data_IF_241638886650
#
_entry.id   IF_241638886650
#
_cell.length_a   1.000
_cell.length_b   1.000
_cell.length_c   1.000
_cell.angle_alpha   90.00
_cell.angle_beta   90.00
_cell.angle_gamma   90.00
#
_symmetry.space_group_name_H-M   'P 1'
#
loop_
_entity.id
_entity.type
_entity.pdbx_description
1 polymer ?
#
# COMPACT_ATOMS: atom_id res chain seq x y z
N UNK A 1 7.14 20.95 6.00
CA UNK A 1 6.72 20.04 4.77
C UNK A 1 7.08 19.15 5.81
N UNK A 2 8.36 18.63 6.31
CA UNK A 2 9.00 17.39 6.95
C UNK A 2 8.06 16.57 7.89
N UNK A 3 7.39 17.57 8.65
CA UNK A 3 6.66 16.95 10.24
C UNK A 3 5.22 16.89 8.91
N UNK A 4 4.66 17.20 8.74
CA UNK A 4 3.67 16.83 7.60
C UNK A 4 3.41 15.13 6.64
N UNK A 5 4.60 15.36 6.28
CA UNK A 5 4.76 13.76 5.77
C UNK A 5 4.59 13.05 6.34
N UNK A 6 4.91 12.55 7.84
CA UNK A 6 5.25 11.58 8.67
C UNK A 6 3.54 10.92 8.69
N UNK A 7 2.74 11.95 9.56
CA UNK A 7 1.39 12.73 9.75
C UNK A 7 0.43 12.30 8.54
N UNK A 8 0.67 12.38 7.14
CA UNK A 8 0.22 12.37 5.93
C UNK A 8 0.40 11.17 5.55
N UNK A 9 1.30 10.20 5.52
CA UNK A 9 1.90 8.81 5.16
C UNK A 9 1.04 8.21 6.33
N UNK A 10 1.48 8.09 7.28
CA UNK A 10 1.13 7.42 8.06
C UNK A 10 -1.14 7.12 7.82
N UNK A 11 -1.94 8.22 7.85
CA UNK A 11 -3.59 7.05 7.37
C UNK A 11 -3.27 6.61 6.03
N UNK A 12 -2.24 7.07 5.15
CA UNK A 12 -2.31 6.38 3.79
C UNK A 12 -1.91 5.12 3.67
N UNK A 13 -0.75 4.90 4.73
CA UNK A 13 -0.18 3.26 4.51
C UNK A 13 -1.42 2.74 5.82
N UNK A 14 -2.10 3.08 6.14
CA UNK A 14 -2.93 2.23 6.98
C UNK A 14 -4.14 1.19 5.94
N UNK A 15 -5.12 1.30 4.79
CA UNK A 15 -5.10 0.77 3.90
C UNK A 15 -4.34 -0.48 3.56
N UNK A 16 -2.76 -0.63 2.83
CA UNK A 16 -2.23 -1.48 2.35
C UNK A 16 -2.07 -2.50 3.85
N UNK A 17 -1.60 -1.81 4.99
CA UNK A 17 -1.21 -2.45 6.19
C UNK A 17 -2.89 -3.49 6.28
N UNK A 18 -3.84 -3.09 6.42
CA UNK A 18 -4.72 -4.03 6.77
C UNK A 18 -5.07 -4.74 5.83
N UNK A 19 -4.75 -4.64 4.30
CA UNK A 19 -4.25 -5.84 3.42
C UNK A 19 -3.55 -6.85 3.97
N UNK A 20 -1.95 -6.46 4.13
CA UNK A 20 -0.93 -7.12 4.52
C UNK A 20 -1.38 -8.27 5.47
N UNK A 21 -1.84 -7.43 6.56
CA UNK A 21 -2.23 -8.28 7.55
C UNK A 21 -3.40 -9.50 7.39
N UNK A 22 -4.31 -8.72 6.87
CA UNK A 22 -5.76 -9.98 6.29
C UNK A 22 -4.96 -11.10 5.91
N UNK A 23 -4.05 -10.41 4.54
CA UNK A 23 -3.70 -11.41 3.32
C UNK A 23 -2.78 -12.77 4.37
N UNK A 24 -1.74 -12.15 5.34
CA UNK A 24 -0.81 -13.00 6.10
C UNK A 24 -1.69 -13.69 6.97
N UNK A 25 -2.55 -13.49 8.23
CA UNK A 25 -3.54 -14.49 8.92
C UNK A 25 -4.14 -15.30 8.09
N UNK A 26 -4.09 -14.97 7.15
CA UNK A 26 -5.23 -16.14 6.39
C UNK A 26 -3.88 -17.19 5.78
N UNK A 27 -3.18 -17.06 5.31
CA UNK A 27 -1.73 -17.92 4.79
C UNK A 27 -1.55 -18.74 5.65
N UNK A 28 -1.31 -18.02 7.40
CA UNK A 28 -0.65 -18.84 8.41
C UNK A 28 -1.86 -20.10 8.52
N UNK A 29 -3.38 -19.46 8.77
CA UNK A 29 -4.55 -20.17 8.61
C UNK A 29 -4.48 -21.56 7.75
N UNK A 30 -3.47 -21.56 6.60
CA UNK A 30 -3.86 -22.50 5.61
C UNK A 30 -4.92 -22.46 4.74
N UNK A 31 -5.46 -20.99 4.71
CA UNK A 31 -6.60 -20.89 4.26
C UNK A 31 -6.29 -20.86 2.35
N UNK A 32 -7.39 -21.25 1.33
CA UNK A 32 -7.14 -21.23 0.13
C UNK A 32 -7.16 -19.45 -0.54
N UNK A 33 -6.30 -19.94 -1.42
CA UNK A 33 -6.41 -18.40 -1.77
C UNK A 33 -6.91 -17.41 -2.00
N UNK A 34 -8.42 -18.54 -2.79
CA UNK A 34 -9.72 -17.39 -3.24
C UNK A 34 -10.16 -16.54 -2.01
N UNK A 35 -9.75 -16.85 -1.48
CA UNK A 35 -10.34 -16.29 -0.03
C UNK A 35 -9.47 -14.83 0.17
N UNK A 36 -8.14 -14.82 -0.62
CA UNK A 36 -7.16 -13.63 -0.09
C UNK A 36 -7.57 -12.68 -1.05
N UNK A 37 -7.92 -13.30 -2.85
CA UNK A 37 -8.17 -12.75 -3.59
C UNK A 37 -8.30 -11.04 -4.03
N UNK A 38 -9.47 -10.87 -2.80
CA UNK A 38 -9.50 -9.16 -2.80
C UNK A 38 -8.47 -8.34 -2.10
N UNK A 39 -8.09 -8.95 -1.35
CA UNK A 39 -7.01 -8.72 -0.75
C UNK A 39 -5.72 -8.47 -1.67
N UNK A 40 -5.42 -9.16 -1.94
CA UNK A 40 -3.99 -9.48 -2.49
C UNK A 40 -4.36 -8.27 -4.10
N UNK A 41 -5.36 -7.68 -4.29
CA UNK A 41 -6.15 -7.06 -5.62
C UNK A 41 -5.66 -5.81 -5.32
N UNK A 42 -6.25 -5.63 -3.49
CA UNK A 42 -6.20 -4.13 -2.99
C UNK A 42 -4.67 -3.66 -3.06
N UNK A 43 -3.85 -4.88 -2.51
CA UNK A 43 -2.37 -4.10 -2.41
C UNK A 43 -1.94 -4.79 -3.73
N UNK A 44 -1.92 -5.15 -4.40
CA UNK A 44 -1.33 -5.30 -6.12
C UNK A 44 -1.88 -3.53 -6.62
N UNK A 45 -3.01 -3.12 -6.19
CA UNK A 45 -3.36 -1.51 -7.29
C UNK A 45 -2.85 -0.80 -6.28
N UNK A 46 -3.08 -0.78 -5.05
CA UNK A 46 -2.00 0.50 -3.97
C UNK A 46 -0.87 0.32 -4.51
N UNK A 47 0.12 -0.50 -5.02
CA UNK A 47 1.68 -0.69 -5.43
C UNK A 47 1.39 0.38 -6.60
N UNK A 48 0.53 -0.22 -7.23
CA UNK A 48 0.75 0.02 -8.70
C UNK A 48 0.58 1.44 -8.73
N UNK A 49 -0.63 2.31 -7.92
CA UNK A 49 -0.90 3.32 -7.91
C UNK A 49 -0.06 4.56 -7.39
N UNK A 50 0.68 3.28 -5.92
CA UNK A 50 1.82 4.30 -5.44
C UNK A 50 3.15 4.14 -6.33
N UNK A 51 3.73 3.24 -6.83
CA UNK A 51 4.94 3.47 -8.14
C UNK A 51 4.72 4.60 -9.10
N UNK A 52 3.23 4.40 -9.64
CA UNK A 52 3.11 5.31 -10.82
C UNK A 52 2.89 6.61 -10.07
N UNK A 53 2.26 7.46 -8.90
CA UNK A 53 2.35 8.09 -8.51
C UNK A 53 3.70 9.12 -8.24
N UNK A 54 4.86 7.85 -7.36
CA UNK A 54 6.03 8.38 -6.94
C UNK A 54 6.83 8.84 -8.42
N UNK A 55 6.75 7.89 -9.51
CA UNK A 55 7.71 8.00 -10.41
C UNK A 55 7.54 9.25 -10.95
N UNK A 56 5.88 10.05 -10.94
CA UNK A 56 5.40 11.20 -11.38
C UNK A 56 6.01 12.09 -10.83
N UNK A 57 6.03 11.73 -9.84
CA UNK A 57 5.91 13.23 -8.78
C UNK A 57 7.73 13.37 -8.11
N UNK A 58 8.40 12.44 -8.79
CA UNK A 58 9.88 12.26 -8.49
C UNK A 58 10.49 13.68 -9.17
N UNK A 59 10.61 13.69 -10.56
CA UNK A 59 10.98 15.11 -11.14
C UNK A 59 10.50 16.17 -10.47
N UNK A 60 9.10 16.46 -9.80
CA UNK A 60 8.66 17.49 -9.34
C UNK A 60 9.33 17.90 -8.00
N UNK A 61 9.78 16.98 -7.14
CA UNK A 61 10.51 16.61 -5.98
C UNK A 61 12.25 16.44 -5.87
N UNK A 62 12.52 16.27 -7.05
CA UNK A 62 14.32 16.59 -7.03
C UNK A 62 14.25 17.83 -7.68
N UNK A 63 13.92 18.53 -8.40
CA UNK A 63 14.26 20.10 -9.01
C UNK A 63 13.95 21.02 -7.80
N UNK A 64 13.86 20.17 -7.02
CA UNK A 64 13.52 21.45 -5.67
C UNK A 64 14.40 20.99 -4.55
#
# INVERSE_FOLDING_TARGET
AELMLPVLLLPFMVPPLIGAVQVTSRLLDARPLSEMLGWLRLLALYDVVFVTLCTMAFAAVVDE
#
